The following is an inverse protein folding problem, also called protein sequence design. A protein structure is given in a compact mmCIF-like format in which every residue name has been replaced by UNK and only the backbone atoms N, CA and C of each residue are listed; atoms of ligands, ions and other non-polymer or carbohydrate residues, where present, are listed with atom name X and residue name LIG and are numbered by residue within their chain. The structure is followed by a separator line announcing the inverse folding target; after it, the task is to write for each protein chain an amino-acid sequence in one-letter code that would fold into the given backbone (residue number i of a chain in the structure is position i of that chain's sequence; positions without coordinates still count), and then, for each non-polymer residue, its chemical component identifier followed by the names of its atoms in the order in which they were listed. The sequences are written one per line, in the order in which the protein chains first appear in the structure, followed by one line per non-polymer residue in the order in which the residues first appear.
data_IF_652036221216
#
_entry.id   IF_652036221216
#
_cell.length_a   1.000
_cell.length_b   1.000
_cell.length_c   1.000
_cell.angle_alpha   90.00
_cell.angle_beta   90.00
_cell.angle_gamma   90.00
#
_symmetry.space_group_name_H-M   'P 1'
#
loop_
_entity.id
_entity.type
_entity.pdbx_description
1 polymer ?
#
# COMPACT_ATOMS: atom_id res chain seq x y z
N UNK A 1 2.21 -25.53 2.56
CA UNK A 1 1.65 -24.40 3.18
C UNK A 1 1.26 -23.07 2.24
N UNK A 2 -0.09 -22.82 1.51
CA UNK A 2 0.15 -21.43 1.38
C UNK A 2 -0.92 -20.66 1.96
N UNK A 3 0.09 -19.78 1.83
CA UNK A 3 -0.74 -18.40 2.18
C UNK A 3 -0.76 -17.14 2.16
N UNK A 4 -1.42 -16.50 2.37
CA UNK A 4 -2.00 -15.27 1.97
C UNK A 4 -1.37 -14.28 1.52
N UNK A 5 -0.16 -14.04 1.90
CA UNK A 5 1.56 -13.21 1.99
C UNK A 5 1.93 -13.95 0.62
N UNK A 6 1.89 -15.07 0.43
CA UNK A 6 2.47 -15.27 -0.96
C UNK A 6 1.86 -15.50 -2.15
N UNK A 7 0.20 -15.70 -1.90
CA UNK A 7 -0.18 -14.98 -3.31
C UNK A 7 -0.45 -13.56 -3.55
N UNK A 8 -0.31 -12.66 -2.17
CA UNK A 8 -0.05 -11.18 -2.53
C UNK A 8 1.02 -10.78 -3.13
N UNK A 9 2.35 -11.75 -3.09
CA UNK A 9 3.63 -11.50 -3.87
C UNK A 9 3.60 -11.34 -5.20
N UNK A 10 2.93 -12.64 -5.51
CA UNK A 10 2.72 -13.32 -7.39
C UNK A 10 2.10 -12.17 -7.55
N UNK A 11 0.92 -11.03 -7.07
CA UNK A 11 -0.01 -10.33 -7.53
C UNK A 11 1.28 -8.91 -7.77
N UNK A 12 1.67 -8.58 -6.43
CA UNK A 12 2.68 -7.70 -6.56
C UNK A 12 3.76 -8.04 -7.81
N UNK A 13 4.69 -9.44 -7.96
CA UNK A 13 5.50 -9.26 -9.21
C UNK A 13 4.91 -9.17 -10.17
N UNK A 14 3.44 -8.95 -10.73
CA UNK A 14 2.81 -8.16 -11.91
C UNK A 14 3.25 -6.99 -12.22
N UNK A 15 3.52 -6.16 -11.14
CA UNK A 15 3.43 -4.57 -11.57
C UNK A 15 4.59 -4.86 -12.34
N UNK A 16 5.14 -3.09 -13.33
CA UNK A 16 5.86 -3.08 -14.03
C UNK A 16 7.03 -2.37 -13.29
N UNK A 17 8.19 -1.85 -13.19
CA UNK A 17 9.13 -1.85 -12.73
C UNK A 17 9.27 -0.24 -12.48
N UNK A 18 8.24 0.80 -13.33
CA UNK A 18 8.41 2.26 -13.13
C UNK A 18 7.00 2.04 -11.81
N UNK A 19 5.80 1.37 -12.05
CA UNK A 19 4.98 1.49 -10.57
C UNK A 19 5.38 0.99 -9.77
N UNK A 20 6.39 -0.18 -9.57
CA UNK A 20 6.41 -0.52 -8.09
C UNK A 20 7.78 0.52 -7.50
N UNK A 21 8.50 1.01 -8.30
CA UNK A 21 9.40 2.12 -7.92
C UNK A 21 8.16 3.42 -7.63
N UNK A 22 7.64 3.77 -8.13
CA UNK A 22 6.60 4.95 -7.60
C UNK A 22 5.73 4.54 -6.16
N UNK A 23 5.16 3.36 -6.63
CA UNK A 23 4.19 2.79 -5.36
C UNK A 23 5.05 3.02 -4.07
N UNK A 24 6.41 2.55 -4.03
CA UNK A 24 7.15 2.19 -2.88
C UNK A 24 7.91 3.82 -2.74
N UNK A 25 8.13 4.40 -3.40
CA UNK A 25 8.97 5.47 -3.14
C UNK A 25 7.40 6.68 -2.11
N UNK A 26 6.26 6.31 -2.96
CA UNK A 26 5.35 6.62 -1.63
C UNK A 26 4.96 6.44 -1.07
N UNK A 27 4.87 4.93 -0.81
CA UNK A 27 4.35 4.35 0.57
C UNK A 27 6.17 4.98 1.65
N UNK A 28 7.07 5.32 1.14
CA UNK A 28 8.48 5.34 2.02
C UNK A 28 8.00 6.74 3.25
N UNK A 29 7.04 8.02 2.46
CA UNK A 29 6.62 9.12 2.86
C UNK A 29 5.55 8.87 3.66
N UNK A 30 5.39 8.32 3.68
CA UNK A 30 4.01 7.59 5.29
C UNK A 30 4.46 7.77 6.24
N UNK A 31 3.95 8.38 8.00
CA UNK A 31 4.19 8.60 8.45
C UNK A 31 3.84 7.05 9.59
N UNK A 32 4.75 6.87 9.98
CA UNK A 32 4.29 5.02 10.78
C UNK A 32 3.89 6.03 12.30
N UNK A 33 2.96 4.66 12.87
CA UNK A 33 2.77 5.13 14.56
C UNK A 33 2.83 3.85 14.96
N UNK A 34 2.86 4.15 16.65
CA UNK A 34 2.68 2.79 17.36
C UNK A 34 1.40 2.38 17.91
N UNK A 35 0.56 2.68 17.15
CA UNK A 35 -1.04 1.89 16.89
C UNK A 35 -1.61 1.78 15.42
N UNK A 36 -2.44 0.95 15.65
CA UNK A 36 -3.18 0.80 14.06
C UNK A 36 -4.47 1.77 13.57
N UNK A 37 -4.29 2.26 12.73
CA UNK A 37 -5.47 3.09 12.44
C UNK A 37 -6.35 2.57 11.58
N UNK A 38 -7.54 2.51 12.09
CA UNK A 38 -8.43 1.48 11.56
C UNK A 38 -9.73 3.10 10.80
N UNK A 39 -8.95 4.15 10.47
CA UNK A 39 -9.43 4.98 9.53
C UNK A 39 -9.34 5.32 8.25
N UNK A 40 -7.93 4.11 8.19
CA UNK A 40 -7.40 3.72 6.45
C UNK A 40 -6.70 2.86 6.62
N UNK A 41 -7.95 1.87 5.04
CA UNK A 41 -7.65 1.01 5.19
C UNK A 41 -7.11 0.96 3.86
N UNK A 42 -5.94 -0.67 3.85
CA UNK A 42 -4.88 -0.46 2.34
C UNK A 42 -6.16 0.14 1.00
N UNK A 43 -7.38 -0.55 0.61
CA UNK A 43 -7.70 0.07 -0.47
C UNK A 43 -7.98 1.35 -0.48
N UNK A 44 -8.35 2.20 1.20
CA UNK A 44 -8.15 3.41 1.18
C UNK A 44 -6.90 4.68 0.61
N UNK A 45 -5.72 3.87 1.23
CA UNK A 45 -4.41 4.05 0.96
C UNK A 45 -4.31 4.05 -0.97
N UNK A 46 -4.50 3.23 -1.11
CA UNK A 46 -4.37 3.00 -2.51
C UNK A 46 -5.12 3.67 -3.24
N UNK A 47 -6.29 4.20 -3.02
CA UNK A 47 -6.69 5.15 -3.70
C UNK A 47 -6.08 6.82 -3.57
N UNK A 48 -5.48 7.04 -2.08
CA UNK A 48 -4.93 7.94 -2.16
C UNK A 48 -3.51 8.27 -3.39
N UNK A 49 -3.08 7.25 -3.64
CA UNK A 49 -1.76 6.65 -4.66
C UNK A 49 -2.04 7.15 -5.62
N UNK A 50 -3.29 6.32 -5.70
CA UNK A 50 -3.44 6.91 -6.73
C UNK A 50 -4.10 8.04 -7.63
N UNK A 51 -4.90 8.51 -6.87
CA UNK A 51 -5.23 9.96 -7.07
C UNK A 51 -3.53 11.01 -7.43
N UNK A 52 -2.91 10.90 -6.27
CA UNK A 52 -1.42 11.52 -6.26
C UNK A 52 -0.90 11.20 -7.64
N UNK A 53 -0.87 9.93 -8.14
CA UNK A 53 -0.17 9.62 -9.49
C UNK A 53 -1.08 10.73 -10.22
N UNK A 54 -2.53 10.37 -10.91
CA UNK A 54 -2.99 11.34 -11.70
C UNK A 54 -2.80 12.63 -11.30
N UNK A 55 -2.98 13.42 -10.47
CA UNK A 55 -2.14 14.63 -10.45
C UNK A 55 -0.95 14.92 -10.69
N UNK A 56 0.26 13.73 -11.22
CA UNK A 56 0.91 14.58 -11.85
C UNK A 56 1.23 13.94 -13.05
N UNK A 57 0.29 13.44 -13.27
CA UNK A 57 -0.12 13.27 -15.12
C UNK A 57 0.04 12.05 -15.16
N UNK A 58 0.81 10.95 -14.30
CA UNK A 58 0.32 9.76 -14.35
C UNK A 58 -0.20 9.00 -13.62
N UNK A 59 -0.43 8.12 -14.42
CA UNK A 59 -1.94 7.24 -14.15
C UNK A 59 -1.08 5.93 -13.75
N UNK A 60 -1.21 5.34 -12.53
CA UNK A 60 -0.44 4.43 -12.02
C UNK A 60 -1.75 3.41 -11.13
N UNK A 61 -1.87 1.93 -11.35
CA UNK A 61 -3.11 1.47 -11.12
C UNK A 61 -2.25 0.32 -10.58
N UNK A 62 -2.95 0.11 -9.24
CA UNK A 62 -2.68 -1.08 -8.52
C UNK A 62 -3.63 -1.81 -7.52
N UNK A 63 -3.64 -2.82 -7.41
CA UNK A 63 -4.70 -4.02 -6.98
C UNK A 63 -4.81 -3.90 -5.44
N UNK A 64 -5.65 -4.24 -4.79
CA UNK A 64 -5.67 -3.71 -3.23
C UNK A 64 -4.61 -4.86 -2.75
N UNK A 65 -4.24 -6.21 -3.67
CA UNK A 65 -2.98 -7.30 -3.24
C UNK A 65 -1.96 -6.35 -3.15
N UNK A 66 -1.90 -5.95 -4.53
CA UNK A 66 -0.70 -5.31 -4.76
C UNK A 66 -0.12 -4.45 -4.05
N UNK A 67 -0.93 -3.06 -3.62
CA UNK A 67 -0.38 -2.40 -2.59
C UNK A 67 -0.17 -3.34 -1.09
N UNK A 68 -1.19 -4.10 -0.67
CA UNK A 68 -0.70 -4.78 0.59
C UNK A 68 0.62 -5.71 0.49
N UNK A 69 1.00 -5.63 -0.21
CA UNK A 69 2.24 -6.46 0.10
C UNK A 69 3.32 -5.26 -0.41
N UNK A 70 3.19 -3.89 -1.25
CA UNK A 70 4.17 -3.04 -0.98
C UNK A 70 3.93 -2.86 0.03
N UNK A 71 2.62 -2.40 1.36
CA UNK A 71 2.81 -1.78 2.65
C UNK A 71 3.42 -2.96 3.12
N UNK A 72 3.37 -4.02 3.13
CA UNK A 72 4.15 -5.40 3.94
C UNK A 72 5.69 -5.42 4.08
N UNK A 73 6.27 -4.95 3.12
CA UNK A 73 7.68 -4.94 2.49
C UNK A 73 8.16 -3.35 3.23
N UNK A 74 7.16 -2.75 2.76
CA UNK A 74 8.20 -1.21 3.55
C UNK A 74 8.07 -1.52 5.05
N UNK A 75 8.07 -2.58 6.01
CA UNK A 75 7.79 -2.41 7.37
C UNK A 75 6.49 -2.02 7.83
N UNK A 76 5.39 -1.87 6.70
CA UNK A 76 3.93 -2.00 7.58
C UNK A 76 3.45 -3.17 8.04
N UNK A 77 3.68 -3.40 9.16
CA UNK A 77 2.59 -4.57 9.48
C UNK A 77 1.09 -4.51 9.88
N UNK A 78 0.54 -5.58 9.19
CA UNK A 78 -0.92 -5.42 9.18
C UNK A 78 -1.57 -5.47 10.07
N UNK A 79 -2.88 -5.62 10.76
CA UNK A 79 -3.53 -5.48 11.99
C UNK A 79 -3.66 -7.45 11.76
N UNK A 80 -4.23 -7.69 10.82
CA UNK A 80 -4.71 -8.90 10.07
C UNK A 80 -4.47 -9.58 9.56
N UNK A 81 -3.65 -10.38 8.91
CA UNK A 81 -3.27 -11.25 7.63
C UNK A 81 -4.18 -11.91 6.88
N UNK A 82 -5.33 -11.15 6.42
CA UNK A 82 -6.69 -12.40 5.47
C UNK A 82 -6.72 -11.03 4.04
N UNK A 83 -7.35 -12.19 3.14
CA UNK A 83 -7.75 -11.87 1.82
C UNK A 83 -8.50 -10.40 1.85
N UNK A 84 -9.36 -9.70 2.83
CA UNK A 84 -9.53 -8.42 2.97
C UNK A 84 -8.61 -7.02 3.00
N UNK A 85 -9.30 -6.20 3.61
CA UNK A 85 -8.43 -4.90 3.33
C UNK A 85 -7.90 -4.88 4.68
N UNK A 86 -6.16 -4.32 4.92
CA UNK A 86 -6.18 -4.49 6.02
C UNK A 86 -5.43 -3.27 6.46
N UNK A 87 -5.33 -2.64 7.91
CA UNK A 87 -5.26 -1.33 8.48
C UNK A 87 -3.52 -1.63 9.29
N UNK A 88 -3.38 -0.51 9.35
CA UNK A 88 -1.71 -0.29 9.68
C UNK A 88 -1.67 0.48 10.60
N UNK A 89 -0.32 0.72 11.28
CA UNK A 89 0.39 1.37 12.12
C UNK A 89 0.91 2.53 11.78
N UNK A 90 0.02 3.32 11.37
CA UNK A 90 0.31 4.49 10.75
C UNK A 90 -0.65 6.05 11.45
N UNK A 91 0.25 7.01 11.09
CA UNK A 91 -0.31 8.19 11.78
C UNK A 91 -1.29 9.01 10.67
N UNK A 92 -2.84 9.17 11.60
CA UNK A 92 -3.18 9.92 10.87
C UNK A 92 -2.66 11.20 10.72
N UNK A 93 -1.36 12.01 10.70
CA UNK A 93 -1.23 12.72 10.01
C UNK A 93 -0.34 13.22 8.91
N UNK A 94 -0.92 12.50 7.33
CA UNK A 94 -0.17 11.73 6.44
C UNK A 94 -0.04 13.53 5.72
N UNK A 95 0.77 12.96 4.28
CA UNK A 95 1.05 13.85 3.11
C UNK A 95 0.57 12.65 2.05
N UNK A 96 -0.70 12.58 1.57
CA UNK A 96 -0.67 11.68 0.48
C UNK A 96 -0.46 12.44 -1.03
N UNK A 97 0.19 13.31 -0.70
CA UNK A 97 0.66 14.33 -2.24
C UNK A 97 1.82 13.88 -1.96
N UNK A 98 2.48 13.73 -3.32
CA UNK A 98 4.06 13.49 -3.80
C UNK A 98 5.13 14.41 -3.16
#
# INVERSE_FOLDING_TARGET
MNNVLDTLKLEYEKLGEETKYALNKWISYLNKDTTYNYNHTSYGLKSYFETASDMLGKLYCVSNAQFKYAMYINGFEPDEITDDSWCFKISEKQNFNW
#
